data_IF_586282449392
#
_entry.id   IF_586282449392
#
_cell.length_a   1.000
_cell.length_b   1.000
_cell.length_c   1.000
_cell.angle_alpha   90.00
_cell.angle_beta   90.00
_cell.angle_gamma   90.00
#
_symmetry.space_group_name_H-M   'P 1'
#
loop_
_entity.id
_entity.type
_entity.pdbx_description
1 polymer ?
#
# COMPACT_ATOMS: atom_id res chain seq x y z
N UNK A 1 25.08 -20.20 17.14
CA UNK A 1 24.33 -20.32 17.85
C UNK A 1 23.07 -18.77 17.85
N UNK A 2 24.36 -17.90 17.55
CA UNK A 2 24.05 -16.51 17.26
C UNK A 2 22.72 -16.26 16.37
N UNK A 3 22.74 -16.95 14.98
CA UNK A 3 22.50 -16.25 13.16
C UNK A 3 21.06 -17.64 13.72
N UNK A 4 20.90 -18.07 14.61
CA UNK A 4 19.77 -19.26 14.20
C UNK A 4 18.88 -18.58 15.63
N UNK A 5 19.19 -18.05 16.68
CA UNK A 5 18.56 -17.41 17.44
C UNK A 5 17.53 -15.83 16.47
N UNK A 6 18.46 -15.05 15.66
CA UNK A 6 18.21 -13.91 14.82
C UNK A 6 17.20 -13.98 14.10
N UNK A 7 17.49 -15.53 13.27
CA UNK A 7 16.43 -16.01 12.69
C UNK A 7 15.14 -16.24 12.89
N UNK A 8 15.58 -17.16 14.30
CA UNK A 8 13.91 -16.76 15.01
C UNK A 8 12.89 -15.89 15.75
N UNK A 9 13.92 -14.76 16.16
CA UNK A 9 13.26 -13.74 16.72
C UNK A 9 12.63 -12.94 15.15
N UNK A 10 13.33 -13.18 14.38
CA UNK A 10 12.71 -12.48 13.20
C UNK A 10 11.87 -12.68 12.43
N UNK A 11 11.56 -14.17 12.26
CA UNK A 11 10.51 -14.98 12.07
C UNK A 11 9.06 -14.88 12.87
N UNK A 12 9.45 -14.95 13.72
CA UNK A 12 8.73 -14.39 15.63
C UNK A 12 7.68 -13.03 15.39
N UNK A 13 9.26 -11.71 15.38
CA UNK A 13 8.39 -10.51 14.87
C UNK A 13 7.81 -10.61 13.79
N UNK A 14 7.84 -11.03 12.67
CA UNK A 14 7.20 -10.87 11.10
C UNK A 14 5.79 -11.61 11.13
N UNK A 15 5.81 -12.79 11.67
CA UNK A 15 4.46 -13.33 12.24
C UNK A 15 3.21 -12.79 13.03
N UNK A 16 4.12 -12.41 14.14
CA UNK A 16 2.97 -11.45 15.22
C UNK A 16 2.95 -10.06 14.64
N UNK A 17 3.47 -9.12 13.54
CA UNK A 17 2.90 -8.05 13.10
C UNK A 17 2.43 -8.93 11.67
N UNK A 18 1.98 -10.00 11.08
CA UNK A 18 1.30 -10.05 10.22
C UNK A 18 -0.18 -10.50 11.16
N UNK A 19 -0.21 -11.04 12.06
CA UNK A 19 -1.33 -11.22 12.89
C UNK A 19 -2.08 -10.21 13.24
N UNK A 20 -1.47 -8.82 13.61
CA UNK A 20 -2.16 -8.37 14.31
C UNK A 20 -2.97 -6.87 13.59
N UNK A 21 -2.04 -6.70 11.99
CA UNK A 21 -2.34 -6.50 11.22
C UNK A 21 -3.45 -6.88 10.15
N UNK A 22 -3.58 -8.45 10.72
CA UNK A 22 -5.02 -9.01 9.75
C UNK A 22 -6.25 -9.29 10.95
N UNK A 23 -5.97 -8.89 11.66
CA UNK A 23 -6.90 -8.88 13.10
C UNK A 23 -7.45 -7.67 13.30
N UNK A 24 -6.72 -6.39 12.52
CA UNK A 24 -7.31 -5.22 12.80
C UNK A 24 -8.02 -4.97 11.29
N UNK A 25 -8.08 -5.04 10.38
CA UNK A 25 -8.76 -5.95 8.96
C UNK A 25 -9.66 -6.29 9.25
N UNK A 26 -10.26 -7.32 10.28
CA UNK A 26 -10.75 -7.91 10.21
C UNK A 26 -12.33 -7.36 11.20
N UNK A 27 -11.44 -6.79 12.46
CA UNK A 27 -12.22 -6.05 13.17
C UNK A 27 -12.91 -4.86 12.90
N UNK A 28 -12.41 -4.04 12.01
CA UNK A 28 -12.67 -2.69 10.91
C UNK A 28 -13.90 -3.20 10.11
N UNK A 29 -13.98 -4.11 9.90
CA UNK A 29 -14.74 -4.93 8.43
C UNK A 29 -15.75 -5.47 9.07
N UNK A 30 -15.86 -6.38 10.86
CA UNK A 30 -16.19 -6.85 11.28
C UNK A 30 -17.57 -6.58 12.02
N UNK A 31 -17.36 -5.15 12.03
CA UNK A 31 -18.39 -4.05 13.12
C UNK A 31 -19.44 -3.42 12.25
N UNK A 32 -20.10 -4.25 11.31
CA UNK A 32 -20.77 -4.31 10.59
C UNK A 32 -21.68 -5.19 10.09
N UNK A 33 -22.86 -5.74 10.45
CA UNK A 33 -23.97 -6.32 10.48
C UNK A 33 -24.90 -5.36 9.15
N UNK A 34 -24.83 -6.35 7.86
CA UNK A 34 -25.38 -5.51 6.78
C UNK A 34 -27.22 -5.30 7.33
N UNK A 35 -27.47 -5.90 7.66
CA UNK A 35 -28.74 -6.53 7.98
C UNK A 35 -29.90 -4.86 8.64
N UNK A 36 -29.00 -4.08 8.89
CA UNK A 36 -29.50 -2.37 9.86
C UNK A 36 -28.95 -1.50 8.82
N UNK A 37 -28.71 -0.83 7.93
CA UNK A 37 -28.30 0.39 6.90
C UNK A 37 -29.70 0.39 6.12
N UNK A 38 -30.18 1.47 5.70
CA UNK A 38 -30.95 1.87 4.66
C UNK A 38 -30.31 1.89 3.33
N UNK A 39 -29.15 2.37 3.42
CA UNK A 39 -28.24 2.62 2.07
C UNK A 39 -27.28 1.74 1.74
N UNK A 40 -27.39 1.17 0.90
CA UNK A 40 -26.12 0.19 0.29
C UNK A 40 -25.07 0.71 0.24
N UNK A 41 -24.50 1.95 -0.19
CA UNK A 41 -23.59 2.48 -0.79
C UNK A 41 -23.21 3.59 0.29
N UNK A 42 -22.36 4.35 0.25
CA UNK A 42 -22.06 5.01 1.21
C UNK A 42 -21.75 6.60 0.38
N UNK A 43 -22.25 7.61 1.10
CA UNK A 43 -22.49 8.56 0.30
C UNK A 43 -21.31 9.42 -0.11
N UNK A 44 -20.21 9.39 0.45
CA UNK A 44 -18.78 9.72 0.31
C UNK A 44 -17.95 8.33 -0.16
N UNK A 45 -17.42 8.45 -1.63
CA UNK A 45 -16.60 7.31 -2.15
C UNK A 45 -15.76 7.94 -2.84
N UNK A 46 -14.21 7.31 -3.04
CA UNK A 46 -13.39 7.70 -4.31
C UNK A 46 -13.53 8.28 -5.37
N UNK A 47 -13.39 8.38 -6.46
CA UNK A 47 -13.51 8.79 -7.74
C UNK A 47 -13.53 7.65 -8.53
N UNK A 48 -12.19 6.57 -8.69
CA UNK A 48 -12.33 5.40 -8.66
C UNK A 48 -13.16 4.20 -8.26
N UNK A 49 -13.37 4.38 -6.92
CA UNK A 49 -14.61 3.44 -6.34
C UNK A 49 -15.74 3.84 -6.55
N UNK A 50 -15.72 5.06 -6.96
CA UNK A 50 -17.63 5.64 -7.87
C UNK A 50 -17.81 4.76 -9.08
N UNK A 51 -16.40 5.33 -9.54
CA UNK A 51 -16.42 4.71 -11.22
C UNK A 51 -16.47 3.15 -11.64
N UNK A 52 -16.00 2.50 -10.25
CA UNK A 52 -15.92 0.99 -10.90
C UNK A 52 -17.49 0.29 -10.00
N UNK A 53 -17.39 0.96 -8.50
CA UNK A 53 -18.78 0.18 -7.84
C UNK A 53 -19.86 1.32 -7.38
N UNK A 54 -20.12 2.37 -8.08
CA UNK A 54 -21.31 2.79 -7.40
C UNK A 54 -22.48 3.17 -8.36
N UNK A 55 -23.39 3.68 -7.87
CA UNK A 55 -24.91 3.24 -8.48
C UNK A 55 -25.25 3.14 -10.19
N UNK A 56 -24.07 3.73 -10.72
CA UNK A 56 -23.82 3.86 -12.46
C UNK A 56 -22.41 3.09 -12.52
N UNK A 57 -21.73 2.29 -11.67
CA UNK A 57 -20.64 1.86 -11.41
C UNK A 57 -20.03 0.77 -12.47
N UNK A 58 -18.97 0.48 -13.34
CA UNK A 58 -18.92 -0.53 -14.58
C UNK A 58 -19.35 -1.94 -14.19
N UNK A 59 -19.09 -2.29 -13.01
CA UNK A 59 -19.69 -3.82 -12.44
C UNK A 59 -21.83 -3.68 -12.09
N UNK A 60 -22.19 -2.50 -12.72
CA UNK A 60 -23.50 -2.84 -12.20
C UNK A 60 -24.11 -3.58 -13.33
N UNK A 61 -23.48 -3.45 -14.88
CA UNK A 61 -23.92 -4.57 -15.80
C UNK A 61 -24.18 -6.12 -15.26
N UNK A 62 -23.18 -6.70 -14.79
CA UNK A 62 -23.26 -7.62 -14.15
C UNK A 62 -23.74 -7.86 -12.30
N UNK A 63 -23.74 -6.96 -11.76
CA UNK A 63 -24.03 -6.91 -10.29
C UNK A 63 -24.77 -5.90 -9.97
N UNK A 64 -25.97 -5.85 -10.22
CA UNK A 64 -27.55 -5.20 -10.05
C UNK A 64 -26.97 -5.10 -8.39
N UNK A 65 -27.08 -3.51 -7.89
CA UNK A 65 -27.17 -3.23 -6.36
C UNK A 65 -28.55 -3.83 -5.14
N UNK A 66 -28.07 -5.14 -4.83
CA UNK A 66 -28.65 -5.91 -3.83
C UNK A 66 -28.07 -5.92 -2.79
N UNK A 67 -29.14 -6.45 -1.52
CA UNK A 67 -28.05 -6.65 -0.11
C UNK A 67 -27.03 -7.73 -0.27
N UNK A 68 -27.56 -8.93 -1.25
CA UNK A 68 -26.76 -10.02 -1.32
C UNK A 68 -25.21 -10.18 -2.15
N UNK A 69 -25.41 -8.95 -3.46
CA UNK A 69 -24.44 -8.39 -3.85
C UNK A 69 -23.51 -7.80 -3.47
N UNK A 70 -23.98 -6.77 -2.41
CA UNK A 70 -23.29 -5.86 -1.48
C UNK A 70 -22.69 -6.69 -0.75
N UNK A 71 -23.09 -7.75 -0.05
CA UNK A 71 -22.55 -8.69 0.80
C UNK A 71 -21.07 -9.47 0.11
N UNK A 72 -21.62 -9.70 -1.08
CA UNK A 72 -20.37 -10.24 -2.22
C UNK A 72 -19.05 -9.38 -1.82
N UNK A 73 -19.89 -7.94 -2.54
CA UNK A 73 -18.55 -6.68 -2.87
C UNK A 73 -18.02 -6.63 -1.78
N UNK A 74 -18.13 -6.84 -0.39
CA UNK A 74 -17.66 -6.80 1.39
C UNK A 74 -17.02 -7.62 0.97
N UNK A 75 -17.07 -8.71 1.06
CA UNK A 75 -16.07 -9.69 0.69
C UNK A 75 -14.91 -9.85 -0.11
N UNK A 76 -15.51 -9.52 -1.65
CA UNK A 76 -14.28 -8.88 -2.41
C UNK A 76 -13.62 -7.78 -1.78
N UNK A 77 -13.94 -6.90 -1.72
CA UNK A 77 -12.91 -5.74 -0.33
C UNK A 77 -12.12 -5.97 0.39
N UNK A 78 -12.53 -7.27 1.37
CA UNK A 78 -11.86 -7.56 2.28
C UNK A 78 -10.62 -8.36 1.61
N UNK A 79 -10.69 -9.29 0.43
CA UNK A 79 -9.76 -9.85 -0.16
C UNK A 79 -8.93 -8.68 -0.89
N UNK A 80 -9.31 -7.83 -1.59
CA UNK A 80 -8.47 -6.98 -2.20
C UNK A 80 -7.50 -6.65 -1.23
N UNK A 81 -7.95 -6.11 0.28
CA UNK A 81 -7.10 -5.02 1.04
C UNK A 81 -6.57 -6.42 1.74
N UNK A 82 -6.59 -7.66 1.74
CA UNK A 82 -5.66 -8.28 2.32
C UNK A 82 -3.98 -8.49 1.31
N UNK A 83 -4.72 -8.73 0.02
CA UNK A 83 -3.91 -8.78 -1.24
C UNK A 83 -2.92 -7.18 -1.09
N UNK A 84 -3.60 -6.06 -1.16
CA UNK A 84 -2.75 -4.58 -1.34
C UNK A 84 -1.88 -5.25 0.19
N UNK A 85 -2.29 -5.42 0.93
CA UNK A 85 -1.24 -5.58 2.72
C UNK A 85 -0.35 -6.09 2.08
N UNK A 86 -0.16 -7.48 1.32
CA UNK A 86 0.49 -8.55 1.59
C UNK A 86 1.40 -7.91 0.16
N UNK A 87 0.99 -7.64 -0.90
CA UNK A 87 1.83 -7.01 -1.76
C UNK A 87 2.64 -5.82 -1.31
N UNK A 88 2.20 -4.61 -0.61
CA UNK A 88 2.95 -3.66 0.04
C UNK A 88 4.06 -4.22 0.73
N UNK A 89 3.67 -4.96 1.40
CA UNK A 89 4.54 -5.13 2.64
C UNK A 89 5.80 -6.26 1.38
N UNK A 90 6.12 -6.44 0.43
CA UNK A 90 7.15 -7.24 -0.28
C UNK A 90 7.34 -6.20 -1.41
N UNK A 91 6.63 -4.88 -1.57
CA UNK A 91 7.04 -3.71 -2.13
C UNK A 91 8.01 -2.86 -1.01
N UNK A 92 8.26 -2.80 0.99
CA UNK A 92 8.28 -2.23 1.32
C UNK A 92 9.83 -3.26 1.73
N UNK A 93 9.88 -4.25 1.63
CA UNK A 93 11.01 -5.14 1.56
C UNK A 93 11.96 -4.76 0.49
N UNK A 94 11.22 -4.73 -0.93
CA UNK A 94 12.14 -4.15 -1.69
C UNK A 94 12.81 -3.25 -1.56
N UNK A 95 12.61 -2.27 -1.11
CA UNK A 95 12.93 -1.18 -0.75
C UNK A 95 14.02 -1.05 -0.49
N UNK A 96 14.01 -1.61 0.68
CA UNK A 96 14.85 -2.15 1.92
C UNK A 96 16.29 -2.48 0.74
N UNK A 97 16.33 -3.70 -0.12
CA UNK A 97 17.42 -3.77 -0.74
C UNK A 97 17.36 -3.12 -1.52
N UNK A 98 16.38 -2.04 -2.51
CA UNK A 98 17.06 -0.87 -3.34
C UNK A 98 17.64 0.14 -2.51
N UNK A 99 17.52 0.39 -1.47
CA UNK A 99 18.33 1.35 -0.62
C UNK A 99 19.70 0.87 -0.31
N UNK A 100 19.95 -0.25 -0.30
CA UNK A 100 21.13 -0.76 0.00
C UNK A 100 22.05 -1.11 -1.46
N UNK A 101 21.40 -1.72 -2.70
CA UNK A 101 21.65 -0.96 -4.18
C UNK A 101 22.24 0.35 -4.69
N UNK A 102 21.46 0.81 -4.13
CA UNK A 102 21.32 2.78 -4.01
C UNK A 102 22.75 2.96 -3.67
N UNK A 103 23.28 3.15 -1.94
CA UNK A 103 23.94 3.54 -1.45
C UNK A 103 25.25 2.79 -1.90
N UNK A 104 25.14 1.45 -2.56
CA UNK A 104 26.36 1.30 -2.87
C UNK A 104 26.65 1.67 -4.38
N UNK A 105 25.74 1.85 -5.04
CA UNK A 105 25.59 2.47 -6.53
C UNK A 105 26.50 3.74 -6.62
N UNK A 106 26.51 4.66 -5.12
CA UNK A 106 26.35 5.97 -4.67
C UNK A 106 27.44 5.84 -4.53
N UNK A 107 28.23 5.15 -4.04
CA UNK A 107 29.47 5.26 -3.58
C UNK A 107 30.72 4.56 -4.99
N UNK A 108 30.22 3.77 -5.34
CA UNK A 108 30.99 3.01 -6.70
C UNK A 108 30.00 2.53 -7.61
N UNK A 109 30.18 3.41 -8.56
CA UNK A 109 29.21 3.25 -9.66
C UNK A 109 30.20 2.27 -10.17
N UNK A 110 28.68 0.84 -10.87
CA UNK A 110 29.00 0.06 -11.99
C UNK A 110 27.89 -0.33 -12.67
N UNK A 111 28.15 -0.08 -14.30
CA UNK A 111 26.85 -0.37 -14.84
C UNK A 111 26.54 -1.74 -14.42
N UNK A 112 26.55 -3.01 -14.24
CA UNK A 112 26.27 -4.19 -13.63
C UNK A 112 25.01 -3.66 -12.29
N UNK A 113 25.45 -3.09 -11.45
CA UNK A 113 25.13 -2.33 -10.07
C UNK A 113 23.92 -1.70 -10.58
N UNK A 114 24.02 -0.85 -11.51
CA UNK A 114 23.13 0.19 -12.09
C UNK A 114 21.76 -0.43 -12.65
N UNK A 115 21.85 -1.51 -13.11
CA UNK A 115 21.01 -2.69 -14.19
C UNK A 115 20.69 -3.00 -13.17
N UNK A 116 20.93 -3.87 -11.70
CA UNK A 116 20.45 -4.15 -10.76
C UNK A 116 19.85 -3.14 -10.15
N UNK A 117 20.33 -1.93 -9.25
CA UNK A 117 18.88 -1.44 -9.15
C UNK A 117 18.03 -0.72 -9.43
N UNK A 118 17.78 -0.86 -11.23
CA UNK A 118 17.00 -0.67 -11.88
C UNK A 118 15.65 -1.79 -12.39
N UNK A 119 16.38 -2.85 -12.18
CA UNK A 119 15.67 -4.29 -12.27
C UNK A 119 14.56 -3.95 -10.65
N UNK A 120 15.09 -4.00 -10.06
CA UNK A 120 14.66 -3.63 -8.53
C UNK A 120 13.72 -2.80 -8.29
N UNK A 121 13.88 -1.67 -8.92
CA UNK A 121 13.11 -0.53 -9.27
C UNK A 121 11.97 -1.11 -10.03
N UNK A 122 11.64 -1.41 -11.29
CA UNK A 122 10.60 -2.40 -12.04
C UNK A 122 10.03 -3.16 -11.26
N UNK A 123 10.61 -3.91 -10.45
CA UNK A 123 10.10 -4.79 -9.62
C UNK A 123 9.09 -4.15 -8.28
N UNK A 124 9.59 -3.27 -7.67
CA UNK A 124 8.92 -2.19 -6.93
C UNK A 124 7.88 -1.35 -7.36
N UNK A 125 7.84 -1.22 -8.36
CA UNK A 125 6.91 -0.27 -9.36
C UNK A 125 6.11 -0.98 -9.63
N UNK A 126 5.87 -2.17 -10.05
CA UNK A 126 4.92 -3.09 -10.08
C UNK A 126 3.72 -3.67 -9.19
N UNK A 127 4.77 -3.94 -8.07
CA UNK A 127 4.35 -4.63 -6.44
C UNK A 127 3.38 -3.28 -6.26
N UNK A 128 4.20 -1.74 -6.16
CA UNK A 128 3.49 -0.77 -5.40
C UNK A 128 2.47 -0.48 -6.17
N UNK A 129 2.17 -0.67 -7.65
CA UNK A 129 1.42 -0.13 -8.55
C UNK A 129 0.08 -1.22 -8.21
N UNK A 130 0.44 -2.46 -8.17
CA UNK A 130 -0.44 -3.06 -7.96
C UNK A 130 -1.25 -2.82 -6.39
N UNK A 131 -0.54 -2.68 -5.63
CA UNK A 131 -0.74 -2.76 -4.41
C UNK A 131 -2.30 -1.05 -4.15
N UNK A 132 -1.15 -0.20 -5.08
CA UNK A 132 -1.82 1.16 -5.11
C UNK A 132 -3.46 0.92 -5.79
N UNK A 133 -3.47 0.08 -6.88
CA UNK A 133 -4.95 -0.65 -7.91
C UNK A 133 -5.81 -0.97 -6.64
N UNK A 134 -5.42 -2.01 -6.09
CA UNK A 134 -6.51 -2.69 -5.06
C UNK A 134 -6.63 -1.74 -4.23
N UNK A 135 -6.20 -0.86 -3.57
CA UNK A 135 -6.84 0.30 -2.68
C UNK A 135 -7.84 0.76 -3.41
N UNK A 136 -7.25 1.55 -4.34
CA UNK A 136 -7.98 2.61 -5.04
C UNK A 136 -9.17 1.95 -5.77
N UNK A 137 -9.30 0.93 -6.28
CA UNK A 137 -10.49 0.42 -6.69
C UNK A 137 -10.81 -0.69 -6.03
N UNK A 138 -11.17 -0.80 -5.01
CA UNK A 138 -11.83 -1.65 -3.83
C UNK A 138 -13.20 -1.41 -3.72
N UNK A 139 -13.94 -1.88 -3.74
CA UNK A 139 -15.38 -1.95 -3.33
C UNK A 139 -15.42 -1.36 -2.35
N UNK A 140 -16.26 0.05 -2.16
CA UNK A 140 -16.57 1.11 -1.03
C UNK A 140 -16.51 0.64 0.63
N UNK A 141 -16.50 1.37 1.77
CA UNK A 141 -16.45 0.41 2.69
C UNK A 141 -17.91 1.08 2.88
N UNK A 142 -18.37 0.25 4.37
CA UNK A 142 -20.12 0.80 4.63
C UNK A 142 -19.71 2.15 5.80
N UNK A 143 -18.87 2.08 6.45
CA UNK A 143 -19.29 2.72 7.73
C UNK A 143 -17.85 3.30 7.77
N UNK A 144 -17.66 5.37 7.75
CA UNK A 144 -16.69 5.73 8.32
C UNK A 144 -16.57 5.85 9.86
N UNK A 145 -15.93 5.61 10.36
CA UNK A 145 -15.54 6.20 12.17
C UNK A 145 -15.19 7.43 12.00
N UNK A 146 -15.87 8.10 13.27
CA UNK A 146 -15.40 9.64 13.13
C UNK A 146 -14.14 9.58 14.40
N UNK A 147 -13.78 10.75 14.44
CA UNK A 147 -12.31 11.08 15.12
C UNK A 147 -10.92 10.35 14.42
N UNK A 148 -10.13 10.32 14.80
CA UNK A 148 -8.37 9.90 14.75
C UNK A 148 -8.19 8.71 14.82
N UNK A 149 -7.73 8.44 13.94
CA UNK A 149 -7.20 6.79 13.99
C UNK A 149 -6.39 6.49 12.75
N UNK A 150 -5.81 5.44 13.33
CA UNK A 150 -4.72 4.54 12.33
C UNK A 150 -4.93 4.48 11.09
N UNK A 151 -6.17 4.42 11.02
CA UNK A 151 -6.57 4.25 9.04
C UNK A 151 -6.71 5.79 8.71
N UNK A 152 -7.10 6.66 8.92
CA UNK A 152 -7.05 7.80 8.62
C UNK A 152 -5.28 8.53 8.70
N UNK A 153 -4.11 8.31 9.55
CA UNK A 153 -3.24 8.57 9.50
C UNK A 153 -2.09 7.86 8.23
N UNK A 154 -2.73 6.20 7.90
CA UNK A 154 -2.03 5.52 6.52
C UNK A 154 -2.67 6.33 5.39
N UNK A 155 -4.19 7.07 5.39
CA UNK A 155 -3.93 7.69 4.24
C UNK A 155 -3.59 9.68 3.73
N UNK A 156 -3.08 9.71 5.10
CA UNK A 156 -2.63 11.17 5.18
C UNK A 156 -1.28 10.48 4.28
N UNK A 157 -0.24 9.69 5.41
CA UNK A 157 1.01 8.89 4.64
C UNK A 157 0.89 8.34 3.29
N UNK A 158 -0.52 8.07 3.07
CA UNK A 158 -0.64 7.40 1.54
C UNK A 158 -0.18 7.97 0.35
N UNK A 159 -0.81 9.66 0.63
CA UNK A 159 -0.67 10.75 -0.38
C UNK A 159 0.91 11.12 -0.06
N UNK A 160 1.48 11.09 0.62
CA UNK A 160 2.95 11.26 0.95
C UNK A 160 3.65 10.14 0.06
N UNK A 161 3.73 8.39 0.53
CA UNK A 161 4.41 7.75 -0.18
C UNK A 161 4.01 7.55 -1.26
N UNK A 162 2.48 8.37 -2.23
CA UNK A 162 2.30 8.02 -3.33
C UNK A 162 3.37 8.98 -4.29
N UNK A 163 2.95 10.29 -3.88
CA UNK A 163 3.76 11.36 -4.33
C UNK A 163 5.66 10.76 -4.32
N UNK A 164 5.92 10.37 -3.40
CA UNK A 164 7.12 10.30 -3.22
C UNK A 164 7.88 9.38 -3.90
N UNK A 165 6.90 8.16 -4.53
CA UNK A 165 7.04 7.29 -5.23
C UNK A 165 7.16 7.75 -6.84
N UNK A 166 5.91 8.72 -7.31
CA UNK A 166 6.15 9.39 -8.56
C UNK A 166 7.57 10.47 -8.64
N UNK A 167 7.50 11.25 -7.88
CA UNK A 167 8.72 11.97 -7.59
C UNK A 167 10.28 10.95 -7.78
N UNK A 168 10.40 9.69 -7.32
CA UNK A 168 11.49 9.34 -7.02
C UNK A 168 11.94 8.47 -8.36
N UNK A 169 10.86 8.05 -9.22
CA UNK A 169 10.89 7.81 -10.88
C UNK A 169 10.89 9.07 -11.49
N UNK A 170 10.45 9.82 -11.19
CA UNK A 170 10.93 11.29 -12.17
C UNK A 170 12.04 11.76 -11.79
N UNK A 171 12.84 11.68 -10.76
CA UNK A 171 13.85 12.00 -10.69
C UNK A 171 15.24 11.15 -11.22
N UNK A 172 14.56 9.65 -10.86
CA UNK A 172 15.52 8.96 -11.71
C UNK A 172 15.80 8.93 -12.96
N UNK A 173 14.66 9.13 -13.82
CA UNK A 173 14.55 9.83 -15.60
C UNK A 173 15.45 10.53 -15.46
N UNK A 174 15.71 11.95 -15.17
CA UNK A 174 16.12 13.55 -14.84
C UNK A 174 17.90 12.79 -14.69
N UNK A 175 17.93 12.39 -13.90
CA UNK A 175 19.51 12.10 -13.40
C UNK A 175 20.56 11.94 -14.59
N UNK A 176 19.60 10.81 -15.99
CA UNK A 176 21.25 11.15 -16.55
C UNK A 176 21.72 12.71 -17.39
N UNK A 177 20.58 13.22 -17.51
CA UNK A 177 20.86 14.51 -18.21
C UNK A 177 21.37 15.65 -16.97
N UNK A 178 20.80 15.27 -16.02
CA UNK A 178 21.11 16.40 -14.83
C UNK A 178 21.69 15.86 -13.57
N UNK A 179 22.93 14.95 -13.73
CA UNK A 179 23.13 14.37 -12.50
C UNK A 179 23.33 14.89 -11.20
N UNK A 180 22.95 16.65 -10.66
CA UNK A 180 23.14 17.17 -9.70
C UNK A 180 21.54 16.71 -9.08
N UNK A 181 20.76 15.79 -9.68
CA UNK A 181 19.37 15.75 -9.21
C UNK A 181 19.79 14.35 -8.45
N UNK A 182 20.69 13.82 -8.46
CA UNK A 182 20.97 12.52 -7.17
C UNK A 182 20.48 12.40 -5.96
N UNK A 183 21.14 13.94 -4.77
CA UNK A 183 20.81 13.75 -4.31
C UNK A 183 18.91 13.81 -3.33
N UNK A 184 18.24 14.59 -4.26
CA UNK A 184 17.28 15.04 -4.30
C UNK A 184 16.09 13.29 -4.53
N UNK A 185 16.67 12.88 -5.57
CA UNK A 185 16.30 11.63 -5.75
C UNK A 185 16.32 10.34 -4.23
N UNK A 186 17.67 10.66 -4.24
CA UNK A 186 17.82 10.14 -2.67
C UNK A 186 16.80 10.40 -1.33
N UNK A 187 16.64 11.36 -1.45
CA UNK A 187 15.87 12.40 -0.42
C UNK A 187 14.01 11.81 -0.42
N UNK A 188 13.99 11.79 -1.49
CA UNK A 188 12.67 11.13 -1.97
C UNK A 188 12.56 10.20 -2.27
N UNK A 189 13.69 8.91 -1.96
CA UNK A 189 13.36 7.62 -1.53
C UNK A 189 13.30 7.28 -0.21
N UNK A 190 14.35 8.14 0.39
CA UNK A 190 14.47 8.30 1.76
C UNK A 190 12.73 8.59 3.00
N UNK A 191 12.98 9.75 2.10
CA UNK A 191 10.93 10.14 2.51
C UNK A 191 9.68 9.04 2.24
N UNK A 192 10.09 8.48 1.28
CA UNK A 192 9.13 7.84 0.57
C UNK A 192 9.01 6.42 1.53
N UNK A 193 10.54 5.80 1.79
CA UNK A 193 10.67 4.50 2.34
C UNK A 193 10.08 4.58 3.56
N UNK A 194 10.43 6.28 4.42
CA UNK A 194 9.90 6.65 5.99
C UNK A 194 8.27 6.50 5.69
N UNK A 195 7.74 7.21 5.23
CA UNK A 195 6.24 7.42 4.85
C UNK A 195 5.57 6.05 4.91
N UNK A 196 5.98 4.79 4.00
CA UNK A 196 5.38 3.84 4.02
C UNK A 196 5.58 3.09 4.52
N UNK A 197 6.75 3.02 5.75
CA UNK A 197 7.17 2.02 7.14
C UNK A 197 5.92 2.80 8.17
N UNK A 198 6.00 4.35 8.80
CA UNK A 198 4.73 4.91 9.25
C UNK A 198 3.76 4.48 8.83
N UNK A 199 3.40 4.24 7.73
CA UNK A 199 2.23 3.65 6.92
C UNK A 199 2.03 2.36 7.17
N UNK A 200 2.46 1.57 7.61
CA UNK A 200 2.59 0.20 8.07
C UNK A 200 2.17 0.04 9.43
N UNK A 201 2.89 0.88 10.35
CA UNK A 201 2.75 1.13 11.89
C UNK A 201 1.93 2.03 12.17
N UNK A 202 1.34 2.52 11.91
CA UNK A 202 0.29 3.71 11.74
C UNK A 202 -1.18 2.48 11.93
N UNK A 203 -1.49 1.92 11.33
CA UNK A 203 -2.55 0.67 11.65
C UNK A 203 -2.66 -0.52 12.45
N UNK A 204 -1.16 0.27 13.73
CA UNK A 204 -1.47 -0.65 15.02
C UNK A 204 -2.20 0.67 16.21
N UNK A 205 -2.83 1.79 15.73
CA UNK A 205 -3.15 2.80 16.68
C UNK A 205 -4.96 2.48 16.06
N UNK A 206 -5.72 2.77 17.19
CA UNK A 206 -6.58 2.44 17.17
C UNK A 206 -7.62 3.47 16.56
#
# INVERSE_FOLDING_TARGET
MKIVIFGLWLTWVTSSFCWAQLTQTDTLLADIGVNQLPDLLPSKMLFTQRAVWGSRGLVRNWRPLTIQNRQSELKIRRNMLKIHRFVGLTTLAGMVGQGFLGAKLYRNYSPSLKNTHENMAMGINITYTTAALLSLTAPPPMVRRKGFSGVKLHRGLAILHLSGMIATNVLAHKISDNPSLKPYHRAAAYTTFAAMTLSVVSLKFK
#
